data_IF_558146417686
#
_entry.id   IF_558146417686
#
_cell.length_a   1.000
_cell.length_b   1.000
_cell.length_c   1.000
_cell.angle_alpha   90.00
_cell.angle_beta   90.00
_cell.angle_gamma   90.00
#
_symmetry.space_group_name_H-M   'P 1'
#
loop_
_entity.id
_entity.type
_entity.pdbx_description
1 polymer ?
#
# COMPACT_ATOMS: atom_id res chain seq x y z
N UNK A 1 -28.76 -7.48 -9.72
CA UNK A 1 -27.74 -6.78 -10.11
C UNK A 1 -26.40 -7.89 -10.32
N UNK A 2 -25.57 -7.98 -11.55
CA UNK A 2 -24.30 -9.02 -11.62
C UNK A 2 -23.19 -8.05 -11.80
N UNK A 3 -22.05 -7.95 -11.58
CA UNK A 3 -21.03 -7.57 -11.77
C UNK A 3 -19.64 -8.28 -12.57
N UNK A 4 -19.50 -7.96 -13.56
CA UNK A 4 -18.57 -8.22 -14.94
C UNK A 4 -17.35 -7.99 -14.29
N UNK A 5 -16.03 -8.60 -13.99
CA UNK A 5 -15.12 -8.67 -13.93
C UNK A 5 -14.29 -8.89 -15.43
N UNK A 6 -14.11 -8.02 -15.70
CA UNK A 6 -12.60 -8.47 -17.40
C UNK A 6 -11.53 -8.27 -16.94
N UNK A 7 -11.11 -9.72 -17.08
CA UNK A 7 -10.16 -10.11 -17.11
C UNK A 7 -8.88 -9.52 -17.83
N UNK A 8 -7.51 -9.13 -17.35
CA UNK A 8 -6.51 -8.17 -18.06
C UNK A 8 -5.76 -9.39 -17.61
N UNK A 9 -4.80 -9.37 -18.58
CA UNK A 9 -3.26 -10.66 -18.49
C UNK A 9 -1.87 -9.19 -18.00
N UNK A 10 -2.15 -8.40 -17.32
CA UNK A 10 -1.51 -6.97 -17.24
C UNK A 10 -0.87 -7.44 -15.95
N UNK A 11 0.51 -7.68 -15.95
CA UNK A 11 1.30 -8.68 -14.64
C UNK A 11 1.72 -7.18 -14.01
N UNK A 12 2.08 -6.86 -13.03
CA UNK A 12 2.50 -5.79 -11.98
C UNK A 12 3.94 -6.12 -11.76
N UNK A 13 5.04 -5.93 -12.81
CA UNK A 13 6.48 -5.27 -12.20
C UNK A 13 6.84 -4.91 -11.02
N UNK A 14 7.70 -5.33 -10.15
CA UNK A 14 9.02 -6.26 -10.58
C UNK A 14 8.49 -7.79 -9.89
N UNK A 15 6.97 -7.92 -9.50
CA UNK A 15 6.85 -9.02 -8.92
C UNK A 15 5.97 -10.06 -9.77
N UNK A 16 6.09 -9.64 -10.93
CA UNK A 16 5.27 -10.62 -12.44
C UNK A 16 3.83 -11.11 -11.75
N UNK A 17 2.83 -10.45 -11.00
CA UNK A 17 2.11 -11.60 -10.68
C UNK A 17 0.87 -10.74 -11.65
N UNK A 18 -0.03 -11.24 -11.91
CA UNK A 18 -1.56 -10.76 -12.63
C UNK A 18 -1.74 -9.92 -11.25
N UNK A 19 -2.53 -8.40 -12.01
CA UNK A 19 -2.94 -7.36 -11.06
C UNK A 19 -3.56 -7.85 -9.71
N UNK A 20 -4.91 -8.92 -9.94
CA UNK A 20 -6.07 -9.33 -9.43
C UNK A 20 -5.57 -10.27 -8.31
N UNK A 21 -4.10 -11.21 -8.52
CA UNK A 21 -3.60 -12.01 -7.10
C UNK A 21 -2.54 -10.88 -6.81
N UNK A 22 -2.21 -9.64 -6.35
CA UNK A 22 -1.81 -8.67 -5.94
C UNK A 22 -2.50 -8.09 -4.52
N UNK A 23 -1.53 -8.30 -3.31
CA UNK A 23 -2.25 -8.55 -2.12
C UNK A 23 -2.53 -6.92 -2.31
N UNK A 24 -3.29 -6.19 -1.11
CA UNK A 24 -3.74 -5.50 0.01
C UNK A 24 -4.05 -5.79 0.64
N UNK A 25 -3.81 -5.14 1.93
CA UNK A 25 -4.04 -5.39 3.19
C UNK A 25 -3.68 -6.92 3.38
N UNK A 26 -2.83 -7.98 3.09
CA UNK A 26 -2.43 -8.75 2.93
C UNK A 26 -4.02 -9.88 2.59
N UNK A 27 -4.71 -9.36 1.69
CA UNK A 27 -5.61 -9.58 0.71
C UNK A 27 -5.59 -9.75 -1.08
N UNK A 28 -5.75 -10.57 -1.03
CA UNK A 28 -6.04 -10.16 -2.98
C UNK A 28 -6.78 -9.55 -3.09
N UNK A 29 -6.62 -8.83 -4.44
CA UNK A 29 -7.59 -7.61 -5.01
C UNK A 29 -8.59 -8.23 -5.24
N UNK A 30 -8.58 -9.41 -5.85
CA UNK A 30 -9.73 -10.35 -6.47
C UNK A 30 -10.65 -10.54 -4.99
N UNK A 31 -10.32 -10.98 -3.80
CA UNK A 31 -10.95 -11.31 -2.91
C UNK A 31 -11.56 -10.04 -2.48
N UNK A 32 -10.86 -8.80 -1.94
CA UNK A 32 -11.46 -7.81 -1.87
C UNK A 32 -12.34 -7.10 -2.74
N UNK A 33 -12.59 -7.13 -3.73
CA UNK A 33 -13.42 -7.11 -4.89
C UNK A 33 -14.58 -7.93 -4.30
N UNK A 34 -14.67 -9.06 -4.62
CA UNK A 34 -15.42 -10.32 -3.92
C UNK A 34 -16.47 -10.04 -2.51
N UNK A 35 -15.27 -9.16 -1.65
CA UNK A 35 -16.05 -9.15 -0.13
C UNK A 35 -16.87 -7.75 -0.17
N UNK A 36 -16.77 -7.08 -1.33
CA UNK A 36 -17.52 -6.02 -1.32
C UNK A 36 -18.83 -6.21 -1.96
N UNK A 37 -18.93 -7.32 -2.77
CA UNK A 37 -19.74 -7.37 -3.81
C UNK A 37 -20.31 -8.71 -3.02
N UNK A 38 -20.16 -9.43 -2.33
CA UNK A 38 -20.85 -9.97 -1.21
C UNK A 38 -21.56 -8.98 -0.25
N UNK A 39 -21.49 -8.14 0.27
CA UNK A 39 -21.88 -7.63 1.59
C UNK A 39 -22.70 -6.50 0.41
N UNK A 40 -22.60 -5.87 -0.62
CA UNK A 40 -23.94 -5.72 -1.57
C UNK A 40 -24.86 -6.61 -1.98
N UNK A 41 -24.93 -7.94 -1.96
CA UNK A 41 -25.69 -9.09 -2.64
C UNK A 41 -25.43 -8.78 -4.02
N UNK A 42 -24.37 -8.70 -4.43
CA UNK A 42 -24.30 -8.45 -5.94
C UNK A 42 -23.79 -10.12 -6.24
N UNK A 43 -23.59 -10.64 -6.94
CA UNK A 43 -23.38 -11.46 -8.31
C UNK A 43 -22.42 -11.18 -8.63
N UNK A 44 -21.07 -11.56 -8.57
CA UNK A 44 -19.56 -11.61 -9.46
C UNK A 44 -19.32 -12.91 -10.70
N UNK A 45 -19.16 -12.19 -11.80
CA UNK A 45 -18.97 -13.35 -13.15
C UNK A 45 -17.13 -12.50 -12.95
N UNK A 46 -16.23 -13.56 -13.70
CA UNK A 46 -15.11 -13.52 -14.31
C UNK A 46 -15.74 -12.89 -15.79
N UNK A 47 -15.37 -12.46 -17.01
CA UNK A 47 -15.48 -12.66 -18.41
C UNK A 47 -13.83 -12.09 -18.96
N UNK A 48 -13.72 -12.60 -20.12
CA UNK A 48 -12.65 -12.19 -20.94
C UNK A 48 -13.30 -11.26 -21.93
N UNK A 49 -14.61 -10.89 -22.45
CA UNK A 49 -15.36 -10.01 -23.62
C UNK A 49 -16.46 -9.98 -23.14
N UNK A 50 -16.45 -8.78 -23.96
CA UNK A 50 -18.03 -7.83 -23.49
C UNK A 50 -19.09 -8.70 -24.20
N UNK A 51 -18.83 -9.48 -24.91
CA UNK A 51 -19.90 -10.26 -25.82
C UNK A 51 -20.32 -10.95 -24.75
N UNK A 52 -19.47 -11.68 -23.70
CA UNK A 52 -20.38 -12.52 -22.77
C UNK A 52 -21.11 -11.95 -21.89
N UNK A 53 -21.72 -10.67 -21.86
CA UNK A 53 -22.35 -9.78 -21.28
C UNK A 53 -23.47 -10.00 -21.66
N UNK A 54 -24.56 -10.94 -21.10
CA UNK A 54 -26.19 -10.87 -21.32
C UNK A 54 -27.09 -9.24 -21.00
N UNK A 55 -27.05 -8.13 -22.01
CA UNK A 55 -27.58 -7.03 -21.86
C UNK A 55 -29.07 -6.66 -21.64
N UNK A 56 -29.86 -7.91 -20.85
CA UNK A 56 -30.88 -7.42 -20.84
C UNK A 56 -31.38 -7.28 -18.72
N UNK A 57 -30.31 -7.18 -18.17
CA UNK A 57 -30.37 -7.40 -16.78
C UNK A 57 -29.41 -5.70 -16.23
N UNK A 58 -29.65 -5.04 -15.39
CA UNK A 58 -28.87 -4.13 -14.61
C UNK A 58 -27.70 -4.90 -14.52
N UNK A 59 -26.38 -4.24 -14.59
CA UNK A 59 -24.87 -4.86 -14.02
C UNK A 59 -24.50 -3.94 -14.26
N UNK A 60 -22.85 -4.08 -13.72
CA UNK A 60 -21.61 -3.59 -13.43
C UNK A 60 -20.52 -3.94 -14.41
N UNK A 61 -19.64 -3.60 -14.79
CA UNK A 61 -18.22 -4.04 -15.77
C UNK A 61 -17.22 -3.21 -15.17
N UNK A 62 -16.35 -3.79 -14.43
CA UNK A 62 -15.40 -3.24 -14.26
C UNK A 62 -13.95 -4.06 -14.15
N UNK A 63 -12.70 -3.42 -14.53
CA UNK A 63 -11.53 -4.58 -14.61
C UNK A 63 -11.09 -4.93 -13.16
N UNK A 64 -10.43 -6.09 -13.52
CA UNK A 64 -10.07 -7.66 -12.52
C UNK A 64 -8.89 -6.72 -11.40
N UNK A 65 -8.16 -5.18 -12.09
CA UNK A 65 -6.98 -5.19 -11.59
C UNK A 65 -7.05 -3.53 -11.09
N UNK A 66 -8.72 -3.47 -10.31
CA UNK A 66 -9.20 -2.04 -9.59
C UNK A 66 -9.49 -2.47 -8.06
N UNK A 67 -8.87 -1.29 -7.32
CA UNK A 67 -9.12 -1.50 -5.93
C UNK A 67 -9.71 -0.81 -5.63
N UNK A 68 -10.98 -0.92 -5.01
CA UNK A 68 -12.01 0.37 -4.09
C UNK A 68 -12.33 0.13 -2.91
N UNK A 69 -12.66 1.60 -2.51
CA UNK A 69 -13.64 1.13 -0.78
C UNK A 69 -15.38 0.52 -0.85
N UNK A 70 -15.46 -0.10 0.30
CA UNK A 70 -16.80 0.07 0.01
C UNK A 70 -17.99 1.34 0.18
N UNK A 71 -17.50 2.53 0.20
CA UNK A 71 -17.56 3.51 0.44
C UNK A 71 -18.02 3.97 -0.68
N UNK A 72 -17.32 4.07 -1.29
CA UNK A 72 -16.71 4.61 -3.11
C UNK A 72 -17.85 3.94 -3.75
N UNK A 73 -18.08 2.33 -3.81
CA UNK A 73 -18.46 1.90 -4.74
C UNK A 73 -20.14 1.94 -4.18
N UNK A 74 -20.45 1.57 -3.29
CA UNK A 74 -21.60 1.98 -2.74
C UNK A 74 -22.20 3.31 -3.09
N UNK A 75 -21.73 4.68 -3.07
CA UNK A 75 -21.94 5.64 -3.66
C UNK A 75 -21.99 5.63 -5.12
N UNK A 76 -21.24 5.45 -5.66
CA UNK A 76 -20.96 5.41 -7.44
C UNK A 76 -22.50 4.26 -7.81
N UNK A 77 -22.47 3.00 -7.00
CA UNK A 77 -23.78 2.21 -7.71
C UNK A 77 -25.33 3.20 -7.25
N UNK A 78 -25.19 3.88 -6.14
CA UNK A 78 -26.68 4.54 -5.69
C UNK A 78 -26.63 5.69 -6.76
N UNK A 79 -25.83 6.48 -7.24
CA UNK A 79 -26.01 7.55 -7.84
C UNK A 79 -25.99 7.04 -8.98
N UNK A 80 -25.64 5.83 -9.49
CA UNK A 80 -25.41 5.18 -11.10
C UNK A 80 -27.37 5.16 -11.42
N UNK A 81 -27.70 4.30 -10.40
CA UNK A 81 -29.12 4.00 -10.08
C UNK A 81 -30.06 4.53 -10.31
N UNK A 82 -30.04 6.33 -10.02
CA UNK A 82 -30.61 7.61 -9.47
C UNK A 82 -30.46 7.98 -11.09
N UNK A 83 -29.74 8.00 -11.43
CA UNK A 83 -29.38 8.61 -12.62
C UNK A 83 -30.27 7.70 -13.92
N UNK A 84 -30.95 6.52 -13.76
CA UNK A 84 -30.77 5.92 -14.72
C UNK A 84 -30.57 5.37 -15.92
N UNK A 85 -29.10 6.03 -16.11
CA UNK A 85 -28.19 5.85 -17.36
C UNK A 85 -27.10 4.97 -17.29
N UNK A 86 -26.07 5.09 -18.54
CA UNK A 86 -24.97 4.27 -17.96
C UNK A 86 -23.97 5.28 -17.59
N UNK A 87 -23.33 5.03 -16.64
CA UNK A 87 -22.39 5.45 -15.85
C UNK A 87 -20.84 5.22 -15.74
N UNK A 88 -19.88 6.08 -15.76
CA UNK A 88 -18.54 5.28 -15.67
C UNK A 88 -18.28 5.92 -13.94
N UNK A 89 -17.64 5.74 -12.53
CA UNK A 89 -16.79 6.00 -11.99
C UNK A 89 -15.66 6.80 -12.40
N UNK A 90 -15.68 8.23 -11.36
CA UNK A 90 -14.79 9.15 -11.73
C UNK A 90 -14.43 9.88 -10.16
N UNK A 91 -13.60 10.31 -9.97
CA UNK A 91 -12.29 10.58 -8.76
C UNK A 91 -12.05 12.35 -9.26
N UNK A 92 -12.52 13.25 -8.63
CA UNK A 92 -12.66 14.65 -8.51
C UNK A 92 -10.69 15.12 -8.32
N UNK A 93 -10.01 15.54 -8.76
CA UNK A 93 -8.83 15.71 -8.87
C UNK A 93 -8.54 16.58 -7.52
N UNK A 94 -7.34 15.97 -7.00
CA UNK A 94 -7.56 16.83 -5.09
C UNK A 94 -5.96 15.90 -4.85
N UNK A 95 -5.56 15.81 -3.80
CA UNK A 95 -4.56 15.07 -2.66
C UNK A 95 -4.85 13.60 -3.32
N UNK A 96 -5.91 13.46 -2.94
CA UNK A 96 -6.02 11.67 -3.04
C UNK A 96 -5.44 11.54 -4.55
N UNK A 97 -6.13 11.55 -5.77
CA UNK A 97 -5.39 11.49 -6.97
C UNK A 97 -4.14 12.04 -7.49
N UNK A 98 -3.31 12.55 -6.40
CA UNK A 98 -1.92 13.10 -6.29
C UNK A 98 -1.19 11.84 -6.09
N UNK A 99 -1.64 11.72 -4.80
CA UNK A 99 -1.15 10.49 -3.80
C UNK A 99 -0.87 9.18 -4.29
N UNK A 100 -2.32 8.79 -4.87
CA UNK A 100 -2.44 7.64 -5.47
C UNK A 100 -1.84 7.30 -6.41
N UNK A 101 -1.02 8.09 -7.00
CA UNK A 101 0.00 7.88 -8.33
C UNK A 101 -0.70 7.67 -9.62
N UNK A 102 -1.81 8.77 -9.96
CA UNK A 102 -3.17 8.32 -10.82
C UNK A 102 -2.34 8.83 -12.32
N UNK A 103 -0.75 9.33 -12.27
CA UNK A 103 -0.37 9.88 -13.79
C UNK A 103 0.32 8.23 -13.85
N UNK A 104 0.75 7.32 -12.98
CA UNK A 104 1.37 6.15 -13.72
C UNK A 104 0.33 5.21 -14.04
N UNK A 105 -1.08 5.68 -13.83
CA UNK A 105 -2.57 4.69 -13.73
C UNK A 105 -2.39 4.47 -15.33
N UNK A 106 -3.18 3.15 -15.90
CA UNK A 106 -3.61 3.96 -17.75
C UNK A 106 -5.20 3.93 -17.27
N UNK A 107 -5.45 5.04 -16.93
CA UNK A 107 -6.86 6.05 -16.89
C UNK A 107 -7.55 6.78 -18.05
N UNK A 108 -8.19 7.11 -18.14
CA UNK A 108 -8.30 8.33 -18.57
C UNK A 108 -8.95 9.92 -17.76
N UNK A 109 -7.66 10.51 -17.87
CA UNK A 109 -7.65 11.95 -17.45
C UNK A 109 -8.86 12.79 -17.94
N UNK A 110 -9.58 13.48 -17.33
CA UNK A 110 -10.10 14.40 -18.08
C UNK A 110 -10.00 15.72 -16.77
N UNK A 111 -10.49 17.30 -17.75
CA UNK A 111 -9.93 18.24 -16.81
C UNK A 111 -11.30 18.30 -15.40
N UNK A 112 -10.22 18.25 -14.46
CA UNK A 112 -10.74 18.36 -12.83
C UNK A 112 -11.07 16.88 -12.63
N UNK A 113 -10.84 15.78 -13.24
CA UNK A 113 -11.62 14.41 -12.92
C UNK A 113 -10.96 13.27 -13.32
N UNK A 114 -10.79 12.50 -12.97
CA UNK A 114 -9.85 11.20 -13.60
C UNK A 114 -11.00 9.87 -13.58
N UNK A 115 -11.67 9.36 -15.02
CA UNK A 115 -12.49 7.74 -15.30
C UNK A 115 -11.45 6.89 -15.11
N UNK A 116 -12.27 5.93 -14.34
CA UNK A 116 -11.51 4.75 -13.92
C UNK A 116 -12.58 3.66 -14.81
N UNK A 117 -12.04 2.21 -14.53
CA UNK A 117 -12.73 1.05 -15.39
C UNK A 117 -13.87 0.54 -14.27
N UNK A 118 -14.85 1.47 -14.38
CA UNK A 118 -15.95 0.61 -13.04
C UNK A 118 -17.22 1.65 -14.00
N UNK A 119 -17.78 0.42 -14.51
CA UNK A 119 -18.59 1.19 -14.96
C UNK A 119 -20.17 0.75 -14.90
N UNK A 120 -21.29 1.48 -15.17
CA UNK A 120 -22.69 0.99 -14.40
C UNK A 120 -23.59 0.93 -15.94
N UNK A 121 -24.42 0.05 -16.11
CA UNK A 121 -25.33 -0.48 -17.06
C UNK A 121 -26.74 -0.39 -16.47
N UNK A 122 -27.88 0.36 -16.31
CA UNK A 122 -28.96 -0.24 -16.28
C UNK A 122 -29.45 -0.89 -17.04
N UNK A 123 -30.70 -1.22 -16.94
CA UNK A 123 -31.46 -1.93 -17.45
C UNK A 123 -31.49 -1.76 -18.91
N UNK A 124 -32.05 -2.71 -19.78
CA UNK A 124 -32.19 -2.67 -21.55
C UNK A 124 -30.70 -2.03 -21.80
N UNK A 125 -30.80 -2.53 -23.74
CA UNK A 125 -29.55 -1.92 -24.32
C UNK A 125 -29.43 -0.36 -24.65
N UNK A 126 -28.36 0.15 -23.67
CA UNK A 126 -27.96 1.33 -24.13
C UNK A 126 -26.52 1.11 -24.73
N UNK A 127 -26.85 2.04 -25.36
CA UNK A 127 -25.61 2.52 -26.92
C UNK A 127 -25.62 3.62 -26.46
N UNK A 128 -25.26 4.72 -25.58
CA UNK A 128 -25.61 6.02 -24.67
C UNK A 128 -23.89 6.03 -24.35
N UNK A 129 -23.43 7.03 -24.99
CA UNK A 129 -21.99 7.74 -23.81
C UNK A 129 -22.09 7.37 -22.35
N UNK A 130 -21.48 6.47 -21.36
CA UNK A 130 -21.49 6.54 -19.90
C UNK A 130 -21.10 7.72 -19.59
N UNK A 131 -21.88 8.17 -18.99
CA UNK A 131 -21.73 9.67 -18.46
C UNK A 131 -20.92 9.27 -16.90
N UNK A 132 -19.50 10.76 -16.54
CA UNK A 132 -18.94 10.46 -15.17
C UNK A 132 -19.52 10.62 -14.18
N UNK A 133 -20.17 9.91 -12.99
CA UNK A 133 -20.09 10.19 -11.93
C UNK A 133 -19.36 10.43 -11.00
N UNK A 134 -19.03 11.84 -10.87
CA UNK A 134 -17.72 12.92 -10.08
C UNK A 134 -18.02 12.36 -8.78
N UNK A 135 -17.31 11.36 -8.12
CA UNK A 135 -17.19 11.58 -6.71
C UNK A 135 -15.60 12.37 -6.30
N UNK A 136 -16.56 13.19 -5.33
CA UNK A 136 -15.51 13.93 -4.34
C UNK A 136 -14.98 13.20 -3.36
N UNK A 137 -13.23 12.68 -3.32
CA UNK A 137 -12.95 12.23 -1.92
C UNK A 137 -13.15 13.00 -0.81
N UNK A 138 -13.72 13.14 0.54
CA UNK A 138 -13.54 13.82 1.71
C UNK A 138 -12.24 13.79 2.32
N UNK A 139 -11.46 14.41 1.90
CA UNK A 139 -9.88 14.66 2.47
C UNK A 139 -10.04 15.02 3.24
N UNK A 140 -9.24 14.11 4.63
CA UNK A 140 -8.95 15.04 5.44
C UNK A 140 -7.58 14.94 5.38
N UNK A 141 -7.07 16.01 5.07
CA UNK A 141 -5.32 15.96 5.57
C UNK A 141 -4.62 16.17 6.33
N UNK A 142 -4.29 14.91 6.56
CA UNK A 142 -2.68 14.99 7.56
C UNK A 142 -1.53 16.11 7.25
N UNK A 143 -0.81 16.69 7.58
CA UNK A 143 0.13 17.20 7.10
C UNK A 143 1.95 16.80 7.69
N UNK A 144 2.29 16.51 7.30
CA UNK A 144 4.01 16.46 7.69
C UNK A 144 4.74 17.73 7.95
N UNK A 145 5.43 18.09 8.63
CA UNK A 145 5.62 19.59 8.13
C UNK A 145 7.08 18.98 7.54
N UNK A 146 7.39 19.80 6.50
CA UNK A 146 8.65 19.30 5.82
C UNK A 146 9.38 20.69 5.48
N UNK A 147 11.14 20.97 5.81
CA UNK A 147 11.77 21.61 5.75
C UNK A 147 11.65 22.14 4.01
N UNK A 148 11.29 23.78 3.83
CA UNK A 148 10.83 24.64 2.88
C UNK A 148 11.91 23.86 1.29
N UNK A 149 13.77 24.32 2.69
CA UNK A 149 15.01 23.87 1.23
C UNK A 149 15.39 22.57 1.05
N UNK A 150 14.34 21.58 1.64
CA UNK A 150 14.31 20.20 1.10
C UNK A 150 13.25 19.85 0.44
N UNK A 151 12.28 20.07 0.42
CA UNK A 151 10.99 19.54 -0.61
C UNK A 151 10.29 21.01 -1.27
N UNK A 152 10.74 21.98 -1.15
CA UNK A 152 9.65 23.41 -1.92
C UNK A 152 8.35 23.41 -1.54
N UNK A 153 8.06 22.71 -0.01
CA UNK A 153 6.75 22.94 0.69
C UNK A 153 7.34 22.84 1.91
N UNK A 154 6.75 23.61 2.45
CA UNK A 154 6.41 23.71 4.01
C UNK A 154 5.30 22.31 4.64
N UNK A 155 4.78 21.72 3.66
CA UNK A 155 3.55 20.64 4.51
C UNK A 155 3.93 19.43 3.07
N UNK A 156 3.92 17.83 3.73
CA UNK A 156 3.37 17.14 2.88
C UNK A 156 2.41 17.13 3.15
N UNK A 157 0.97 16.34 2.31
CA UNK A 157 -0.40 16.63 2.50
C UNK A 157 -0.30 15.08 2.43
N UNK A 158 -0.77 14.31 3.53
CA UNK A 158 -0.99 12.65 3.39
C UNK A 158 -2.68 12.61 3.13
N UNK A 159 -3.45 12.77 2.20
CA UNK A 159 -4.86 12.06 2.07
C UNK A 159 -5.28 11.02 2.98
N UNK A 160 -6.45 11.85 4.01
CA UNK A 160 -7.19 10.40 4.51
C UNK A 160 -8.79 10.84 3.88
N UNK A 161 -9.06 9.87 3.45
CA UNK A 161 -10.27 9.18 2.74
C UNK A 161 -10.71 8.04 2.71
N UNK A 162 -12.19 7.77 3.08
CA UNK A 162 -12.60 6.75 2.81
C UNK A 162 -13.09 6.37 1.32
N UNK A 163 -12.91 7.18 0.50
CA UNK A 163 -13.90 7.74 -0.84
C UNK A 163 -12.64 7.17 -2.08
N UNK A 164 -12.18 6.32 -2.13
CA UNK A 164 -11.45 6.25 -3.32
C UNK A 164 -11.28 4.57 -4.14
N UNK A 165 -10.75 5.07 -5.44
CA UNK A 165 -10.49 3.78 -6.20
C UNK A 165 -9.19 4.32 -6.77
N UNK A 166 -8.34 2.98 -7.23
CA UNK A 166 -7.01 2.96 -7.52
C UNK A 166 -7.15 1.88 -8.95
N UNK A 167 -6.56 2.19 -9.98
CA UNK A 167 -6.12 1.35 -10.65
C UNK A 167 -4.75 0.56 -10.80
N UNK A 168 -4.59 -0.67 -10.87
CA UNK A 168 -3.40 -1.43 -10.23
C UNK A 168 -2.51 -1.41 -11.40
N UNK A 169 -1.74 -0.66 -11.95
CA UNK A 169 -0.97 -0.97 -13.63
C UNK A 169 0.64 -0.87 -13.01
N UNK A 170 0.97 -0.59 -11.83
CA UNK A 170 2.53 -0.18 -10.87
C UNK A 170 2.37 -0.88 -9.87
N UNK A 171 3.63 -1.06 -9.65
CA UNK A 171 3.73 -1.11 -7.89
C UNK A 171 3.64 0.06 -7.57
N UNK A 172 3.60 1.30 -7.57
CA UNK A 172 3.66 2.32 -6.98
C UNK A 172 2.22 2.45 -6.86
N UNK A 173 1.10 2.08 -7.74
CA UNK A 173 -0.61 2.07 -7.75
C UNK A 173 -0.38 0.97 -6.30
N UNK A 174 -0.25 -0.08 -6.60
CA UNK A 174 -0.25 -0.95 -5.38
C UNK A 174 0.26 -1.03 -3.77
N UNK A 175 1.67 -0.30 -3.48
CA UNK A 175 1.65 0.25 -2.86
C UNK A 175 0.97 1.42 -2.56
N UNK A 176 0.69 2.79 -3.05
CA UNK A 176 -0.25 3.80 -2.40
C UNK A 176 -1.69 2.82 -2.22
N UNK A 177 -2.40 1.87 -3.04
CA UNK A 177 -3.58 0.96 -2.49
C UNK A 177 -4.03 0.89 -0.96
N UNK A 178 -2.48 -0.30 -0.85
CA UNK A 178 -2.21 -0.69 0.69
C UNK A 178 -2.09 0.58 1.35
N UNK A 179 -1.24 2.01 1.11
CA UNK A 179 -1.18 2.75 2.23
C UNK A 179 -2.39 3.54 2.32
N UNK A 180 -3.39 3.98 1.05
CA UNK A 180 -4.65 4.96 1.24
C UNK A 180 -5.47 3.64 1.99
N UNK A 181 -5.89 2.21 1.78
CA UNK A 181 -6.37 1.03 2.86
C UNK A 181 -6.19 1.40 4.24
N UNK A 182 -4.92 2.00 4.78
CA UNK A 182 -4.77 1.73 6.35
C UNK A 182 -5.21 3.07 6.73
N UNK A 183 -4.90 4.32 5.96
CA UNK A 183 -5.33 5.74 6.61
C UNK A 183 -6.89 5.85 5.91
N UNK A 184 -7.67 4.67 5.16
CA UNK A 184 -9.14 5.16 5.18
C UNK A 184 -10.15 4.41 6.90
N UNK A 185 -9.11 3.71 7.19
CA UNK A 185 -9.35 3.73 8.74
C UNK A 185 -9.43 4.67 9.82
N UNK A 186 -8.21 5.94 9.94
CA UNK A 186 -8.38 6.93 10.43
C UNK A 186 -9.31 7.94 9.63
N UNK A 187 -9.40 7.93 8.91
CA UNK A 187 -10.55 8.63 7.84
C UNK A 187 -12.43 8.13 8.53
N UNK A 188 -12.47 7.06 8.24
CA UNK A 188 -13.84 6.27 9.18
C UNK A 188 -13.83 6.39 10.95
N UNK A 189 -12.74 7.11 11.52
CA UNK A 189 -12.90 6.80 13.10
C UNK A 189 -12.77 8.43 13.11
N UNK A 190 -13.18 9.62 12.16
CA UNK A 190 -12.79 10.76 12.06
C UNK A 190 -14.07 11.32 11.56
N UNK A 191 -14.94 10.31 11.15
CA UNK A 191 -16.25 10.49 10.89
C UNK A 191 -17.37 9.91 11.63
N UNK A 192 -16.71 9.49 12.80
CA UNK A 192 -17.40 8.24 13.89
C UNK A 192 -18.32 9.17 14.95
N UNK A 193 -19.52 9.00 14.98
CA UNK A 193 -20.10 9.59 16.00
C UNK A 193 -19.81 9.89 17.11
N UNK A 194 -20.04 10.74 17.77
CA UNK A 194 -19.84 11.23 19.37
C UNK A 194 -20.20 10.44 20.01
N UNK A 195 -21.12 9.54 20.08
CA UNK A 195 -21.46 8.57 20.33
C UNK A 195 -20.84 7.27 20.72
N UNK A 196 -20.21 6.56 19.42
CA UNK A 196 -19.37 5.77 19.27
C UNK A 196 -17.70 6.16 20.23
N UNK A 197 -17.58 7.31 20.19
CA UNK A 197 -16.06 7.97 20.51
C UNK A 197 -16.39 8.00 22.18
N UNK A 198 -17.69 8.36 22.24
CA UNK A 198 -17.59 8.23 24.21
C UNK A 198 -17.58 6.63 24.25
N UNK A 199 -18.31 5.91 23.81
CA UNK A 199 -18.39 4.48 23.94
C UNK A 199 -16.89 4.06 24.32
N UNK A 200 -16.09 4.08 23.36
CA UNK A 200 -14.92 4.03 23.16
C UNK A 200 -13.75 4.57 24.48
N UNK A 201 -13.89 5.86 24.82
CA UNK A 201 -13.33 6.50 25.85
C UNK A 201 -14.04 5.78 27.08
N UNK A 202 -15.15 5.33 27.85
CA UNK A 202 -15.85 4.65 28.66
C UNK A 202 -14.95 3.20 28.70
N UNK A 203 -15.03 2.18 27.38
CA UNK A 203 -13.90 0.90 27.09
C UNK A 203 -12.58 1.34 27.78
N UNK A 204 -12.13 2.75 27.41
CA UNK A 204 -10.70 2.72 27.74
C UNK A 204 -10.72 3.45 29.13
N UNK A 205 -11.62 3.50 30.15
CA UNK A 205 -11.90 4.04 30.84
C UNK A 205 -11.05 5.58 31.00
N UNK A 206 -11.23 6.29 29.92
CA UNK A 206 -9.75 7.78 30.01
C UNK A 206 -10.40 8.38 28.48
N UNK A 207 -10.39 9.28 28.85
CA UNK A 207 -10.03 10.38 28.15
C UNK A 207 -9.17 10.98 26.82
N UNK A 208 -8.02 10.27 26.78
CA UNK A 208 -6.78 10.00 26.51
C UNK A 208 -6.56 9.43 25.28
N UNK A 209 -6.65 10.40 23.88
CA UNK A 209 -6.96 9.69 22.64
C UNK A 209 -5.90 8.78 22.60
N UNK A 210 -4.62 8.37 22.92
CA UNK A 210 -3.73 7.29 23.32
C UNK A 210 -4.61 5.92 23.38
N UNK A 211 -5.11 6.01 24.65
CA UNK A 211 -5.91 4.90 25.34
C UNK A 211 -7.00 4.60 24.72
N UNK A 212 -7.60 5.19 23.96
CA UNK A 212 -8.75 5.24 22.78
C UNK A 212 -8.50 4.65 21.80
N UNK A 213 -7.66 4.95 21.05
CA UNK A 213 -6.86 4.51 19.96
C UNK A 213 -6.62 2.84 19.82
N UNK A 214 -5.43 2.71 21.19
CA UNK A 214 -5.51 1.28 21.55
C UNK A 214 -6.73 0.64 21.96
N UNK A 215 -7.99 1.07 21.65
CA UNK A 215 -9.74 0.09 22.19
C UNK A 215 -10.00 -0.55 20.52
N UNK A 216 -8.98 0.59 19.17
CA UNK A 216 -9.52 0.42 17.67
C UNK A 216 -8.75 -1.20 17.19
N UNK A 217 -7.59 -1.41 18.29
CA UNK A 217 -6.68 -2.85 17.95
C UNK A 217 -7.67 -4.23 17.75
N UNK A 218 -7.29 -5.08 16.40
CA UNK A 218 -8.13 -6.48 16.46
C UNK A 218 -6.70 -7.15 16.31
N UNK A 219 -6.81 -7.93 17.75
CA UNK A 219 -5.58 -8.96 17.66
C UNK A 219 -6.11 -10.42 17.66
N UNK A 220 -5.34 -11.22 16.53
CA UNK A 220 -5.84 -12.25 16.48
C UNK A 220 -5.97 -13.62 17.56
N UNK A 221 -5.94 -14.77 17.42
CA UNK A 221 -5.67 -15.47 18.45
C UNK A 221 -4.26 -16.25 18.54
N UNK A 222 -4.10 -17.25 19.42
CA UNK A 222 -2.37 -17.41 19.69
C UNK A 222 -1.57 -16.21 19.69
N UNK A 223 -1.74 -15.22 20.36
CA UNK A 223 -0.52 -14.52 19.64
C UNK A 223 0.46 -14.03 20.86
N UNK A 224 1.76 -14.10 20.70
CA UNK A 224 2.67 -13.99 22.14
C UNK A 224 2.92 -12.07 22.23
N UNK A 225 2.65 -11.70 22.96
CA UNK A 225 2.75 -10.12 22.60
C UNK A 225 3.71 -9.78 24.08
N UNK A 226 5.09 -9.34 24.09
CA UNK A 226 5.44 -8.89 25.37
C UNK A 226 4.41 -7.85 25.55
N UNK A 227 4.54 -7.70 27.64
CA UNK A 227 3.78 -6.71 28.08
C UNK A 227 4.17 -5.22 27.65
N UNK A 228 4.91 -4.72 27.45
CA UNK A 228 5.84 -3.25 27.30
C UNK A 228 5.75 -3.33 25.79
N UNK A 229 5.29 -4.03 24.59
CA UNK A 229 4.74 -3.86 23.60
C UNK A 229 3.69 -2.76 23.31
N UNK A 230 3.80 -1.11 22.56
CA UNK A 230 2.73 -0.90 22.12
C UNK A 230 2.03 -0.73 20.58
N UNK A 231 1.00 -1.22 21.09
CA UNK A 231 -0.25 -1.13 19.72
C UNK A 231 -1.28 -0.79 19.59
N UNK A 232 -1.55 0.50 19.02
CA UNK A 232 -2.54 1.51 18.89
C UNK A 232 -3.27 1.10 16.90
N UNK A 233 -4.19 1.31 16.91
CA UNK A 233 -5.37 1.15 15.70
C UNK A 233 -4.64 0.11 14.75
N UNK A 234 -4.44 -1.33 15.11
CA UNK A 234 -3.56 -2.09 14.46
C UNK A 234 -4.49 -3.08 14.51
N UNK A 235 -4.26 -4.31 13.12
CA UNK A 235 -4.85 -5.60 13.17
C UNK A 235 -3.52 -5.95 13.12
N UNK A 236 -3.84 -7.36 14.01
CA UNK A 236 -2.98 -8.37 14.25
C UNK A 236 -3.77 -9.69 14.03
N UNK A 237 -3.19 -10.56 13.19
CA UNK A 237 -3.02 -11.54 12.47
C UNK A 237 -3.21 -13.04 13.86
N UNK A 238 -3.35 -14.52 13.27
CA UNK A 238 -2.78 -14.95 14.35
C UNK A 238 -1.65 -15.57 14.66
N UNK A 239 -1.56 -15.81 15.97
CA UNK A 239 -0.43 -16.84 15.97
C UNK A 239 0.67 -15.97 16.16
N UNK A 240 0.84 -14.32 16.21
CA UNK A 240 1.80 -13.44 16.23
C UNK A 240 2.67 -13.24 17.40
N UNK A 241 4.18 -13.06 17.35
CA UNK A 241 5.14 -13.05 18.08
C UNK A 241 5.56 -11.39 18.26
N UNK A 242 5.24 -10.59 19.20
CA UNK A 242 5.72 -8.98 19.54
C UNK A 242 6.28 -9.36 20.88
N UNK A 243 7.88 -8.53 20.22
CA UNK A 243 8.82 -8.39 21.45
C UNK A 243 9.05 -7.39 22.56
N UNK A 244 9.77 -7.47 23.31
CA UNK A 244 9.52 -6.41 24.33
C UNK A 244 9.78 -4.84 23.66
N UNK A 245 9.33 -3.94 23.64
CA UNK A 245 9.30 -2.51 23.36
C UNK A 245 9.23 -2.01 22.18
N UNK A 246 8.52 -3.40 21.32
CA UNK A 246 8.13 -2.92 19.99
C UNK A 246 6.91 -2.12 20.19
N UNK A 247 6.81 -1.21 18.74
CA UNK A 247 5.67 -0.19 18.53
C UNK A 247 5.39 -0.13 17.17
N UNK A 248 3.85 -0.51 17.44
CA UNK A 248 3.05 -1.11 16.70
C UNK A 248 1.76 -0.06 16.14
N UNK A 249 1.72 1.11 15.12
CA UNK A 249 0.91 2.05 14.73
C UNK A 249 0.28 1.96 13.46
N UNK A 250 -1.34 1.74 13.16
CA UNK A 250 -2.01 2.20 12.43
C UNK A 250 -1.28 1.09 11.17
N UNK A 251 -1.38 -0.29 11.64
CA UNK A 251 -0.50 -1.65 10.82
C UNK A 251 -1.60 -2.71 11.01
N UNK A 252 -1.37 -3.43 9.94
CA UNK A 252 -1.85 -4.61 9.76
C UNK A 252 -0.48 -5.94 9.26
N UNK A 253 -0.26 -6.80 10.52
CA UNK A 253 0.64 -7.97 10.34
C UNK A 253 -0.07 -8.86 10.09
N UNK A 254 0.47 -9.90 9.72
CA UNK A 254 -0.49 -11.25 8.91
C UNK A 254 -0.08 -12.19 10.07
N UNK A 255 -0.60 -12.88 10.05
CA UNK A 255 -0.71 -14.21 10.51
C UNK A 255 1.16 -14.81 10.77
N UNK A 256 1.45 -15.60 11.96
CA UNK A 256 1.90 -16.04 12.21
C UNK A 256 3.48 -15.08 11.78
N UNK A 257 3.36 -14.15 11.67
CA UNK A 257 4.72 -13.10 11.71
C UNK A 257 5.21 -12.89 13.05
N UNK A 258 7.07 -12.27 12.90
CA UNK A 258 7.83 -12.13 14.44
C UNK A 258 8.23 -10.68 14.51
N UNK A 259 7.88 -10.14 15.30
CA UNK A 259 7.89 -8.02 15.31
C UNK A 259 9.28 -8.82 16.32
N UNK A 260 10.34 -8.08 16.28
CA UNK A 260 11.62 -8.29 17.24
C UNK A 260 11.65 -7.19 18.55
N UNK A 261 12.37 -7.28 19.28
CA UNK A 261 12.64 -6.23 20.24
C UNK A 261 12.77 -4.99 19.48
N UNK A 262 11.88 -4.06 20.32
CA UNK A 262 12.11 -2.30 19.77
C UNK A 262 11.65 -2.56 18.33
N UNK A 263 11.54 -3.08 17.62
CA UNK A 263 11.16 -2.63 16.04
C UNK A 263 9.65 -1.65 16.55
N UNK A 264 9.92 -0.70 15.34
CA UNK A 264 8.80 0.07 15.03
C UNK A 264 8.15 0.10 13.43
N UNK A 265 6.51 -0.09 13.59
CA UNK A 265 6.05 -0.79 11.93
C UNK A 265 4.83 0.46 12.70
N UNK A 266 4.63 1.45 11.16
CA UNK A 266 4.00 2.72 11.18
C UNK A 266 3.53 2.95 9.85
N UNK A 267 2.20 2.45 10.12
CA UNK A 267 1.31 2.58 8.63
C UNK A 267 1.64 1.74 7.45
N UNK A 268 2.18 0.53 8.18
CA UNK A 268 2.48 -0.34 7.32
C UNK A 268 1.91 -1.81 7.32
N UNK A 269 2.45 -2.08 6.36
CA UNK A 269 1.50 -4.09 6.00
C UNK A 269 3.02 -5.29 5.86
N UNK A 270 3.09 -5.83 6.79
CA UNK A 270 3.35 -7.07 6.87
C UNK A 270 2.89 -7.96 6.96
N UNK A 271 3.06 -8.88 5.64
CA UNK A 271 2.74 -10.11 5.16
C UNK A 271 2.77 -11.34 5.89
N UNK A 272 2.50 -12.24 6.23
CA UNK A 272 2.71 -13.96 6.86
C UNK A 272 3.64 -14.06 6.30
N UNK A 273 3.84 -14.82 8.00
CA UNK A 273 5.35 -15.99 8.63
C UNK A 273 6.65 -14.76 8.37
N UNK A 274 6.38 -13.18 8.11
CA UNK A 274 7.31 -12.44 8.54
C UNK A 274 8.01 -12.51 9.06
N UNK A 275 9.12 -12.41 9.41
CA UNK A 275 10.20 -11.79 10.56
C UNK A 275 10.64 -10.42 10.62
N UNK A 276 10.75 -9.56 10.99
CA UNK A 276 11.18 -7.87 11.40
C UNK A 276 12.18 -8.49 12.86
N UNK A 277 13.65 -8.38 12.84
CA UNK A 277 13.82 -8.53 13.89
C UNK A 277 14.68 -6.85 14.29
N UNK A 278 15.16 -6.02 13.40
CA UNK A 278 15.47 -4.89 13.63
C UNK A 278 14.57 -3.67 13.01
N UNK A 279 14.69 -2.05 13.49
CA UNK A 279 14.37 -1.45 12.57
C UNK A 279 13.45 -0.87 12.48
N UNK A 280 12.97 0.08 12.05
CA UNK A 280 11.84 0.90 11.64
C UNK A 280 11.06 0.89 10.32
N UNK A 281 9.88 0.38 10.22
CA UNK A 281 9.38 0.36 9.36
C UNK A 281 8.00 1.52 8.57
N UNK A 282 8.09 1.84 7.87
CA UNK A 282 7.18 3.12 7.57
C UNK A 282 6.69 3.30 6.52
N UNK A 283 5.45 3.52 6.52
CA UNK A 283 4.59 3.76 5.14
C UNK A 283 4.98 2.52 4.15
N UNK A 284 5.08 1.44 4.48
CA UNK A 284 6.13 0.15 3.60
C UNK A 284 4.62 -0.92 3.90
N UNK A 285 5.44 -2.03 2.61
CA UNK A 285 4.43 -2.92 2.41
C UNK A 285 5.58 -4.05 2.03
N UNK A 286 5.19 -4.94 3.25
CA UNK A 286 6.30 -6.21 3.17
C UNK A 286 5.34 -7.65 2.85
N UNK A 287 5.85 -8.39 1.72
CA UNK A 287 4.66 -9.37 1.36
C UNK A 287 5.06 -10.87 2.37
N UNK A 288 4.23 -11.76 2.23
CA UNK A 288 4.47 -13.42 3.01
C UNK A 288 6.12 -13.38 2.64
N UNK A 289 6.49 -14.23 3.89
CA UNK A 289 7.54 -14.91 4.11
C UNK A 289 9.16 -13.50 4.28
N UNK A 290 8.73 -12.32 4.19
CA UNK A 290 9.87 -11.19 4.45
C UNK A 290 10.77 -11.24 5.39
N UNK A 291 11.66 -11.37 5.19
CA UNK A 291 12.97 -11.18 6.59
C UNK A 291 13.66 -10.07 6.35
N UNK A 292 13.46 -9.49 7.44
CA UNK A 292 14.38 -7.83 7.60
C UNK A 292 14.83 -7.73 8.97
N UNK A 293 16.18 -7.36 8.63
CA UNK A 293 17.40 -6.76 10.09
C UNK A 293 17.75 -5.70 9.66
N UNK A 294 17.29 -4.79 8.37
CA UNK A 294 17.60 -3.76 8.14
C UNK A 294 17.01 -2.47 9.28
N UNK A 295 17.41 -1.28 8.99
CA UNK A 295 17.21 -0.28 10.09
C UNK A 295 15.89 0.95 9.71
N UNK A 296 16.15 0.98 8.56
CA UNK A 296 15.04 1.73 8.37
C UNK A 296 14.69 1.52 6.47
N UNK A 297 12.85 0.91 6.89
CA UNK A 297 12.59 0.80 5.61
C UNK A 297 11.23 1.88 5.30
N UNK A 298 11.56 2.62 4.33
CA UNK A 298 10.33 4.04 4.06
C UNK A 298 9.82 3.89 2.88
N UNK A 299 8.47 4.24 2.67
CA UNK A 299 7.75 4.24 1.70
C UNK A 299 7.89 3.54 0.69
N UNK A 300 7.89 2.13 0.52
CA UNK A 300 8.75 0.82 -0.22
C UNK A 300 7.57 -0.64 -0.13
N UNK A 301 8.36 -1.26 -0.84
CA UNK A 301 7.66 -2.66 -1.21
C UNK A 301 8.84 -3.75 -0.86
N UNK A 302 8.36 -5.08 -0.51
CA UNK A 302 9.41 -6.44 -0.57
C UNK A 302 8.16 -7.16 -1.63
N UNK A 303 8.69 -8.16 -1.86
CA UNK A 303 8.21 -8.83 -2.40
C UNK A 303 7.85 -10.53 -1.55
N UNK A 304 7.38 -11.23 -1.76
CA UNK A 304 7.73 -12.53 -1.32
C UNK A 304 9.00 -13.49 -1.10
N UNK A 305 9.13 -13.39 0.46
CA UNK A 305 10.56 -14.41 0.81
C UNK A 305 11.50 -14.02 0.24
N UNK A 306 11.78 -12.07 0.28
CA UNK A 306 12.62 -11.45 0.27
C UNK A 306 13.53 -11.04 1.68
N UNK A 307 14.58 -11.26 1.53
CA UNK A 307 15.73 -10.95 2.52
C UNK A 307 16.14 -9.56 2.51
N UNK A 308 16.30 -9.02 3.38
CA UNK A 308 16.70 -7.63 3.77
C UNK A 308 17.95 -7.36 5.05
N UNK A 309 19.17 -7.21 4.42
CA UNK A 309 20.11 -7.43 5.01
C UNK A 309 20.20 -5.81 5.77
N UNK A 310 21.15 -6.32 6.77
CA UNK A 310 21.74 -4.77 7.95
C UNK A 310 22.14 -4.07 7.36
N UNK A 311 21.93 -2.95 7.32
CA UNK A 311 22.68 -1.27 7.21
C UNK A 311 22.02 -1.60 5.10
N UNK A 312 21.17 -2.20 4.89
CA UNK A 312 20.53 -1.93 3.66
C UNK A 312 19.16 -0.92 3.75
N UNK A 313 19.78 -0.12 2.39
CA UNK A 313 18.86 0.81 2.64
C UNK A 313 18.13 1.24 1.09
N UNK A 314 16.77 1.46 1.52
CA UNK A 314 15.56 1.78 0.08
C UNK A 314 15.51 3.04 0.44
N UNK A 315 15.93 3.70 -0.15
CA UNK A 315 16.40 5.10 -0.24
C UNK A 315 15.03 6.05 -1.14
N UNK A 316 13.92 7.13 0.16
CA UNK A 316 12.87 7.04 -0.02
C UNK A 316 12.91 8.86 -0.67
N UNK A 317 13.94 9.37 -0.80
CA UNK A 317 13.93 11.14 -1.33
C UNK A 317 14.83 11.42 -2.19
N UNK A 318 14.49 12.14 -2.85
CA UNK A 318 15.61 12.68 -4.00
C UNK A 318 15.97 13.82 -3.20
N UNK A 319 17.55 14.30 -3.52
CA UNK A 319 18.03 15.30 -2.99
C UNK A 319 17.98 16.51 -3.48
N UNK A 320 17.64 16.68 -4.61
CA UNK A 320 17.08 17.92 -5.77
C UNK A 320 15.40 18.39 -5.23
N UNK A 321 14.71 17.56 -4.54
CA UNK A 321 13.56 17.87 -3.28
C UNK A 321 12.56 17.78 -4.42
N UNK A 322 12.22 17.08 -6.05
CA UNK A 322 11.62 16.91 -6.49
C UNK A 322 10.89 15.67 -6.31
N UNK A 323 9.68 15.26 -6.93
CA UNK A 323 9.09 14.30 -7.03
C UNK A 323 10.23 13.10 -7.37
N UNK A 324 9.67 11.64 -6.93
CA UNK A 324 10.32 10.80 -6.74
C UNK A 324 9.59 10.34 -8.72
N UNK A 325 10.45 9.58 -9.74
CA UNK A 325 10.56 9.34 -10.65
C UNK A 325 10.49 7.82 -10.69
N UNK A 326 9.20 7.04 -11.10
CA UNK A 326 9.19 5.94 -11.76
C UNK A 326 9.59 5.16 -12.92
N UNK A 327 9.99 3.95 -13.42
CA UNK A 327 9.99 3.55 -15.10
C UNK A 327 9.01 2.68 -15.12
N UNK A 328 7.98 3.53 -16.00
CA UNK A 328 6.50 2.85 -17.03
C UNK A 328 7.19 2.63 -18.32
N UNK A 329 7.01 1.20 -18.40
CA UNK A 329 7.20 0.73 -19.96
C UNK A 329 8.58 1.50 -20.40
N UNK A 330 9.55 1.57 -19.88
CA UNK A 330 11.45 1.97 -20.05
C UNK A 330 11.08 3.60 -20.20
N UNK A 331 9.87 4.58 -19.77
CA UNK A 331 9.98 5.75 -19.67
C UNK A 331 9.65 6.35 -18.08
N UNK A 332 10.43 7.39 -17.69
CA UNK A 332 10.65 8.19 -16.32
C UNK A 332 9.04 8.55 -16.53
N UNK A 333 8.47 8.12 -15.15
CA UNK A 333 7.37 8.90 -15.31
C UNK A 333 7.08 9.76 -13.80
N UNK A 334 7.07 11.01 -13.05
CA UNK A 334 6.39 11.90 -12.28
C UNK A 334 5.14 10.67 -11.36
N UNK A 335 5.97 10.35 -10.18
CA UNK A 335 4.66 9.61 -9.28
C UNK A 335 4.28 10.08 -8.74
N UNK A 336 4.10 12.17 -8.32
CA UNK A 336 3.09 12.67 -7.90
C UNK A 336 3.70 12.66 -6.31
N UNK A 337 4.95 12.11 -5.89
CA UNK A 337 4.97 11.69 -4.43
C UNK A 337 6.51 12.55 -4.47
N UNK A 338 6.79 12.61 -3.70
CA UNK A 338 8.04 13.47 -2.89
C UNK A 338 9.22 12.44 -2.08
N UNK A 339 7.93 11.61 -1.59
CA UNK A 339 8.33 10.65 -0.40
C UNK A 339 8.28 9.08 -1.35
N UNK A 340 8.84 8.48 -1.61
CA UNK A 340 8.73 6.87 -2.40
C UNK A 340 9.69 6.49 -2.59
N UNK A 341 9.54 5.33 -1.86
CA UNK A 341 11.02 4.36 -1.81
C UNK A 341 11.44 3.19 -2.93
N UNK A 342 11.38 2.31 -2.90
CA UNK A 342 11.84 1.11 -4.21
C UNK A 342 10.77 -0.19 -4.02
N UNK A 343 11.09 -0.55 -4.46
CA UNK A 343 10.36 -2.28 -4.86
C UNK A 343 11.24 -3.19 -5.28
N UNK A 344 11.45 -4.02 -4.29
CA UNK A 344 11.74 -5.32 -4.49
C UNK A 344 10.94 -6.59 -4.84
N UNK A 345 11.31 -6.93 -6.08
CA UNK A 345 11.01 -8.45 -6.23
C UNK A 345 10.73 -9.88 -5.48
N UNK A 346 10.29 -10.70 -5.86
CA UNK A 346 10.05 -11.98 -5.00
C UNK A 346 11.65 -12.45 -5.05
N UNK A 347 11.61 -13.38 -3.89
CA UNK A 347 12.96 -14.01 -3.95
C UNK A 347 14.17 -12.90 -3.63
N UNK A 348 13.98 -11.86 -2.95
CA UNK A 348 15.42 -10.88 -3.76
C UNK A 348 15.77 -10.95 -2.19
N UNK A 349 17.47 -11.28 -2.33
CA UNK A 349 18.35 -11.18 -1.28
C UNK A 349 18.41 -9.79 -1.34
N UNK A 350 18.90 -8.97 -0.37
CA UNK A 350 19.51 -7.68 -0.47
C UNK A 350 20.41 -7.57 0.61
N UNK A 351 21.66 -7.96 0.56
CA UNK A 351 22.81 -8.03 1.36
C UNK A 351 22.88 -6.61 2.37
N UNK A 352 24.05 -7.03 3.07
CA UNK A 352 24.23 -6.29 3.93
C UNK A 352 25.13 -4.66 3.45
N UNK A 353 24.58 -3.43 3.38
CA UNK A 353 25.12 -2.36 2.96
C UNK A 353 24.81 -2.05 1.11
N UNK A 354 23.78 -2.75 0.94
CA UNK A 354 23.57 -2.41 -0.46
C UNK A 354 22.32 -1.15 -0.29
N UNK A 355 22.37 -0.32 -1.25
CA UNK A 355 21.56 0.67 -1.40
C UNK A 355 20.86 0.91 -2.31
N UNK A 356 19.59 0.93 -2.69
CA UNK A 356 18.20 1.32 -3.64
C UNK A 356 17.94 2.45 -4.34
N UNK A 357 18.01 3.31 -4.93
CA UNK A 357 17.94 4.36 -5.02
C UNK A 357 16.02 5.02 -5.15
N UNK A 358 15.44 5.48 -4.88
CA UNK A 358 13.59 6.05 -4.72
C UNK A 358 13.23 5.74 -6.16
N UNK A 359 12.79 5.43 -6.28
CA UNK A 359 11.14 4.78 -7.16
C UNK A 359 12.12 3.35 -8.07
N UNK A 360 13.26 3.32 -7.72
CA UNK A 360 13.66 1.85 -8.41
C UNK A 360 13.37 0.51 -8.23
N UNK A 361 13.33 -0.42 -9.29
CA UNK A 361 13.16 -1.61 -8.71
C UNK A 361 13.76 -2.74 -8.77
N UNK A 362 14.05 -3.81 -8.30
CA UNK A 362 14.98 -4.75 -7.93
C UNK A 362 14.01 -6.22 -8.58
N UNK A 363 14.47 -6.41 -10.57
CA UNK A 363 13.59 -7.66 -10.28
C UNK A 363 13.56 -9.41 -9.45
N UNK A 364 12.70 -10.19 -9.72
CA UNK A 364 12.73 -11.39 -8.74
C UNK A 364 13.72 -12.18 -8.97
N UNK A 365 14.13 -12.50 -7.78
CA UNK A 365 15.41 -13.70 -7.55
C UNK A 365 16.69 -13.24 -7.39
N UNK A 366 16.64 -11.84 -7.60
CA UNK A 366 18.32 -11.28 -7.35
C UNK A 366 18.61 -11.21 -6.22
N UNK A 367 19.45 -11.91 -6.39
CA UNK A 367 20.60 -11.83 -4.75
C UNK A 367 21.85 -10.74 -4.79
N UNK A 368 21.52 -9.75 -4.15
CA UNK A 368 22.55 -8.63 -4.29
C UNK A 368 23.68 -8.13 -3.32
N UNK A 369 25.14 -8.44 -3.13
CA UNK A 369 25.68 -8.04 -2.28
C UNK A 369 26.75 -6.60 -2.76
N UNK A 370 27.15 -6.28 -2.04
CA UNK A 370 27.89 -4.79 -2.61
C UNK A 370 29.34 -5.29 -2.79
N UNK A 371 29.73 -4.50 -3.82
CA UNK A 371 31.19 -4.34 -4.59
C UNK A 371 32.19 -5.07 -3.49
N UNK A 372 33.08 -5.86 -4.40
CA UNK A 372 34.06 -6.43 -3.55
C UNK A 372 35.25 -5.18 -2.81
N UNK A 373 35.71 -3.98 -3.33
CA UNK A 373 36.04 -2.92 -2.86
C UNK A 373 35.44 -2.67 -1.65
N UNK A 374 34.62 -3.48 -0.93
CA UNK A 374 33.67 -2.52 0.63
C UNK A 374 33.37 -4.17 1.20
N UNK A 375 33.98 -5.04 0.87
CA UNK A 375 33.82 -6.31 1.62
C UNK A 375 35.13 -6.97 1.76
N UNK A 376 35.53 -7.55 2.51
CA UNK A 376 36.90 -8.56 3.15
C UNK A 376 36.26 -9.48 2.43
N UNK A 377 36.53 -10.14 1.10
CA UNK A 377 36.48 -11.77 0.55
C UNK A 377 37.14 -12.39 1.03
N UNK A 378 38.39 -12.08 1.57
CA UNK A 378 39.83 -12.67 1.28
C UNK A 378 40.55 -12.52 2.50
N UNK A 379 40.46 -13.07 3.63
CA UNK A 379 41.35 -12.79 5.16
C UNK A 379 42.89 -13.28 4.66
N UNK A 380 43.39 -12.63 3.49
CA UNK A 380 45.20 -12.66 3.18
C UNK A 380 45.68 -11.21 3.88
N UNK A 381 46.47 -11.17 4.20
CA UNK A 381 47.46 -9.78 4.16
C UNK A 381 47.21 -8.45 3.09
N UNK A 382 47.13 -9.35 2.03
CA UNK A 382 47.77 -8.40 1.01
C UNK A 382 46.26 -8.25 0.27
N UNK A 383 45.82 -8.88 -0.16
CA UNK A 383 43.87 -8.20 0.13
C UNK A 383 43.27 -7.32 1.11
N UNK A 384 43.68 -7.57 2.50
CA UNK A 384 43.02 -6.87 3.18
C UNK A 384 43.41 -5.33 3.25
N UNK A 385 44.71 -5.16 2.77
CA UNK A 385 45.42 -3.86 2.50
C UNK A 385 45.23 -3.19 1.06
N UNK A 386 44.71 -4.16 0.59
CA UNK A 386 44.44 -3.62 -1.26
C UNK A 386 42.96 -2.62 -0.87
N UNK A 387 42.03 -3.36 -0.25
CA UNK A 387 40.44 -2.92 -0.13
C UNK A 387 40.26 -1.74 0.80
N UNK A 388 40.95 -2.17 2.57
CA UNK A 388 41.07 -1.80 3.30
C UNK A 388 42.50 -0.67 3.99
N UNK A 389 42.05 0.17 4.44
CA UNK A 389 42.96 0.96 5.59
C UNK A 389 42.90 0.31 6.73
N UNK A 390 44.35 -0.43 7.19
CA UNK A 390 44.50 -0.99 8.23
C UNK A 390 45.10 -0.23 9.42
N UNK A 391 44.04 0.27 10.57
CA UNK A 391 44.26 1.18 11.45
C UNK A 391 45.15 -0.05 12.54
N UNK A 392 46.24 -0.22 12.87
CA UNK A 392 47.09 -0.66 13.52
C UNK A 392 46.86 0.12 15.32
N UNK A 393 47.15 -1.07 16.05
CA UNK A 393 46.32 -0.36 17.85
C UNK A 393 48.30 -0.31 17.64
N UNK A 394 48.80 1.31 17.98
CA UNK A 394 50.26 1.41 18.26
C UNK A 394 50.32 0.67 20.03
N UNK A 395 51.28 -0.83 20.08
CA UNK A 395 51.33 -1.46 21.30
C UNK A 395 51.95 -0.48 22.20
#
# INVERSE_FOLDING_TARGET
>A
MKAYMMRNDKRIEPFNEPAHDCLVLNQTIADAQAEVFSRMGIESVSILDMSEIADSEEHLVLGDNLYFTPELFSEFVGRSRSQKSAAVCALKHGVTTLRTATSVQDVKTCQGYTEYNLRYFPEAKHKGVARAIIIEPDDFSASIATPHHMCGAEKYLVPMTERFVIQIDHWVNLWAANIAAILAGGARLQKSSKAKLLFLALKARSFNKWKILRQLNRIGRNCDIHPTAYIEGSVIGNGVAIGAGAVIKESVIGDNALIGNGVIVEESVIGEKSTILNGHILYSVLYPGCFSVAEMISASMAGRDTFIGLNATLTDFRLDGKNVTVLKNGVAVDSGNTFLGSCLGHEVYLGSGCVVAPGRTVPCGLHLAPCKEKTVWDSSDGQIQKDFRLIRKQT
#
